data_IF_323776379544
#
_entry.id   IF_323776379544
#
_cell.length_a   1.000
_cell.length_b   1.000
_cell.length_c   1.000
_cell.angle_alpha   90.00
_cell.angle_beta   90.00
_cell.angle_gamma   90.00
#
_symmetry.space_group_name_H-M   'P 1'
#
loop_
_entity.id
_entity.type
_entity.pdbx_description
1 polymer ?
#
# COMPACT_ATOMS: atom_id res chain seq x y z
N UNK A 1 5.36 11.74 -7.19
CA UNK A 1 4.80 11.99 -6.09
C UNK A 1 5.33 10.69 -4.68
N UNK A 2 5.68 10.50 -3.82
CA UNK A 2 5.46 9.70 -2.79
C UNK A 2 4.71 10.41 -1.93
N UNK A 3 3.89 9.51 -1.31
CA UNK A 3 2.82 9.94 -0.06
C UNK A 3 2.91 8.83 1.01
N UNK A 4 2.66 8.61 2.01
CA UNK A 4 2.97 8.04 3.58
C UNK A 4 1.53 8.43 4.19
N UNK A 5 0.75 7.41 4.30
CA UNK A 5 -0.63 7.20 5.20
C UNK A 5 0.04 6.84 6.69
N UNK A 6 0.74 7.10 7.66
CA UNK A 6 1.07 5.95 8.46
C UNK A 6 -0.41 5.67 10.39
N UNK A 7 -0.73 6.51 9.50
CA UNK A 7 -2.47 6.17 10.29
C UNK A 7 -2.60 4.60 10.80
N UNK A 8 -2.96 4.12 9.86
CA UNK A 8 -2.84 2.53 10.19
C UNK A 8 -1.94 1.85 11.05
N UNK A 9 -0.13 1.93 10.63
CA UNK A 9 0.26 1.83 11.66
C UNK A 9 0.35 1.92 13.12
N UNK A 10 0.61 3.45 12.85
CA UNK A 10 0.96 4.09 14.33
C UNK A 10 -0.43 3.91 15.05
N UNK A 11 -1.42 4.10 14.86
CA UNK A 11 -2.88 3.60 15.44
C UNK A 11 -2.93 2.39 15.90
N UNK A 12 -2.82 1.58 14.39
CA UNK A 12 -2.41 -0.06 15.65
C UNK A 12 -1.56 -0.67 15.99
N UNK A 13 -0.50 -0.49 16.78
CA UNK A 13 0.11 -0.58 17.53
C UNK A 13 -0.29 -0.19 19.02
N UNK A 14 -1.78 0.99 19.31
CA UNK A 14 -2.19 0.99 20.32
C UNK A 14 -2.68 -0.12 21.08
N UNK A 15 -3.27 -1.32 19.97
CA UNK A 15 -4.32 -1.93 20.45
C UNK A 15 -5.55 -1.80 20.35
N UNK A 16 -6.13 -0.58 20.08
CA UNK A 16 -7.47 0.17 20.40
C UNK A 16 -7.89 -0.40 18.86
N UNK A 17 -9.24 -1.39 19.34
CA UNK A 17 -9.72 -1.83 17.47
C UNK A 17 -10.36 -0.58 16.63
N UNK A 18 -11.36 0.48 18.21
CA UNK A 18 -12.26 1.13 17.37
C UNK A 18 -11.56 2.53 17.22
N UNK A 19 -10.00 2.58 17.52
CA UNK A 19 -9.32 3.62 16.75
C UNK A 19 -8.78 2.74 15.61
N UNK A 20 -8.57 1.89 15.55
CA UNK A 20 -7.48 1.76 14.56
C UNK A 20 -9.04 1.56 13.25
N UNK A 21 -9.78 1.55 13.39
CA UNK A 21 -11.24 1.29 12.56
C UNK A 21 -11.59 2.62 12.18
N UNK A 22 -11.34 4.02 12.74
CA UNK A 22 -11.41 5.45 12.52
C UNK A 22 -10.33 5.74 11.57
N UNK A 23 -9.14 5.36 12.31
CA UNK A 23 -7.65 5.83 11.32
C UNK A 23 -7.78 5.04 10.04
N UNK A 24 -8.35 3.84 9.58
CA UNK A 24 -8.60 3.30 8.59
C UNK A 24 -9.49 3.91 7.55
N UNK A 25 -10.64 3.90 7.81
CA UNK A 25 -11.92 5.12 6.80
C UNK A 25 -11.09 6.51 7.04
N UNK A 26 -10.59 7.12 8.05
CA UNK A 26 -9.77 8.33 7.29
C UNK A 26 -8.90 8.28 6.24
N UNK A 27 -8.08 7.18 6.37
CA UNK A 27 -6.95 7.03 5.73
C UNK A 27 -8.01 6.74 4.03
N UNK A 28 -8.61 5.96 4.01
CA UNK A 28 -9.69 5.47 2.95
C UNK A 28 -10.01 6.65 2.02
N UNK A 29 -10.52 7.35 3.06
CA UNK A 29 -11.27 9.03 2.49
C UNK A 29 -10.35 9.57 1.87
N UNK A 30 -9.32 10.23 2.25
CA UNK A 30 -8.21 10.92 2.11
C UNK A 30 -7.32 10.02 0.99
N UNK A 31 -6.76 8.65 0.86
CA UNK A 31 -6.79 8.08 -0.17
C UNK A 31 -7.39 8.52 -1.44
N UNK A 32 -9.04 8.04 -1.10
CA UNK A 32 -9.71 8.44 -2.76
C UNK A 32 -9.89 9.91 -3.01
N UNK A 33 -9.78 11.10 -2.73
CA UNK A 33 -9.40 12.21 -2.73
C UNK A 33 -8.42 12.18 -3.74
N UNK A 34 -6.88 11.59 -3.24
CA UNK A 34 -5.77 11.96 -3.80
C UNK A 34 -5.62 10.59 -5.08
N UNK A 35 -6.25 10.11 -4.90
CA UNK A 35 -6.42 9.13 -6.17
C UNK A 35 -7.11 9.84 -7.31
N UNK A 36 -8.31 10.01 -7.34
CA UNK A 36 -9.47 10.94 -8.36
C UNK A 36 -8.52 11.91 -8.53
N UNK A 37 -7.93 12.98 -7.65
CA UNK A 37 -7.65 14.38 -8.31
C UNK A 37 -6.28 13.62 -9.56
N UNK A 38 -5.21 12.18 -8.81
CA UNK A 38 -4.49 11.84 -9.64
C UNK A 38 -4.97 11.37 -11.17
N UNK A 39 -5.69 10.87 -10.74
CA UNK A 39 -6.61 10.57 -12.37
C UNK A 39 -7.17 11.61 -13.21
N UNK A 40 -7.69 12.72 -12.95
CA UNK A 40 -7.76 13.36 -13.19
C UNK A 40 -6.50 14.48 -14.06
N UNK A 41 -6.04 14.41 -13.57
CA UNK A 41 -4.48 14.94 -14.09
C UNK A 41 -3.29 14.34 -14.65
N UNK A 42 -3.84 12.77 -15.36
CA UNK A 42 -2.99 11.50 -15.74
C UNK A 42 -2.00 11.75 -15.14
N UNK A 43 -2.18 10.86 -14.00
CA UNK A 43 -1.27 9.91 -13.01
C UNK A 43 -1.74 8.98 -13.14
N UNK A 44 -0.56 8.46 -12.90
CA UNK A 44 -0.91 6.56 -12.84
C UNK A 44 -0.51 6.60 -11.27
N UNK A 45 -1.56 5.71 -10.57
CA UNK A 45 -1.23 5.64 -9.12
C UNK A 45 -1.42 4.27 -8.56
N UNK A 46 0.12 4.12 -7.92
CA UNK A 46 0.18 2.60 -7.22
C UNK A 46 0.01 3.10 -5.95
N UNK A 47 -1.05 1.66 -5.04
CA UNK A 47 -1.50 2.11 -3.53
C UNK A 47 -0.71 0.81 -3.13
N UNK A 48 0.19 0.86 -2.18
CA UNK A 48 0.82 -0.38 -1.34
C UNK A 48 0.89 -0.58 0.11
N UNK A 49 1.08 -1.43 0.78
CA UNK A 49 1.51 -1.12 1.86
C UNK A 49 3.10 -2.15 2.07
N UNK A 50 3.61 -1.61 3.38
CA UNK A 50 5.09 -1.97 3.53
C UNK A 50 4.99 -3.28 4.31
N UNK A 51 3.93 -3.29 5.23
CA UNK A 51 3.47 -4.70 5.83
C UNK A 51 1.91 -4.65 6.55
N UNK A 52 2.37 -5.97 6.95
CA UNK A 52 0.63 -5.71 7.71
C UNK A 52 0.71 -5.25 9.25
N UNK A 53 -0.63 -4.91 9.55
CA UNK A 53 -0.82 -4.34 11.16
C UNK A 53 -2.15 -4.40 11.52
N UNK A 54 -3.12 -3.59 11.29
CA UNK A 54 -4.53 -3.10 11.44
C UNK A 54 -5.57 -4.61 11.03
N UNK A 55 -4.99 -5.38 10.31
CA UNK A 55 -6.18 -6.16 9.65
C UNK A 55 -5.97 -7.70 10.80
N UNK A 56 -4.97 -7.79 11.75
CA UNK A 56 -4.77 -8.71 12.93
C UNK A 56 -4.62 -7.66 14.42
N UNK A 57 -5.72 -7.52 15.05
CA UNK A 57 -6.16 -5.90 16.18
C UNK A 57 -5.82 -7.25 17.33
N UNK A 58 -6.29 -8.35 17.30
CA UNK A 58 -6.29 -9.00 18.36
C UNK A 58 -5.57 -10.70 18.24
N UNK A 59 -5.19 -10.95 19.12
CA UNK A 59 -4.27 -12.54 19.59
C UNK A 59 -5.44 -13.59 19.63
N UNK A 60 -4.99 -14.84 19.66
CA UNK A 60 -6.06 -16.00 19.21
C UNK A 60 -6.05 -16.36 20.88
N UNK A 61 -5.56 -15.47 22.31
CA UNK A 61 -5.75 -15.56 23.06
C UNK A 61 -6.54 -14.52 23.74
N UNK A 62 -6.95 -13.57 22.79
CA UNK A 62 -7.50 -12.49 22.94
C UNK A 62 -7.48 -11.35 23.53
N UNK A 63 -5.98 -11.47 23.85
CA UNK A 63 -5.40 -9.74 24.33
C UNK A 63 -5.21 -9.36 22.66
N UNK A 64 -5.03 -7.74 22.81
CA UNK A 64 -4.60 -7.03 21.93
C UNK A 64 -3.64 -7.81 20.98
N UNK A 65 -3.49 -7.79 19.75
CA UNK A 65 -2.36 -7.48 18.61
C UNK A 65 -1.74 -6.07 18.61
N UNK A 66 -0.80 -5.58 18.68
CA UNK A 66 0.26 -4.63 18.71
C UNK A 66 1.54 -4.37 17.71
N UNK A 67 1.92 -5.83 17.39
CA UNK A 67 2.97 -6.09 16.45
C UNK A 67 2.39 -5.95 15.13
N UNK A 68 3.38 -5.84 14.20
CA UNK A 68 3.61 -5.86 12.89
C UNK A 68 3.13 -7.14 12.58
N UNK A 69 2.00 -7.76 11.08
CA UNK A 69 2.05 -8.67 10.52
C UNK A 69 3.19 -9.28 9.23
N UNK A 70 3.19 -10.79 8.93
CA UNK A 70 3.84 -10.92 7.59
C UNK A 70 2.78 -11.44 6.42
N UNK A 71 1.35 -10.79 6.47
CA UNK A 71 0.61 -11.16 5.85
C UNK A 71 0.53 -10.30 4.27
N UNK A 72 0.10 -11.28 3.12
CA UNK A 72 0.66 -10.31 2.26
C UNK A 72 -0.44 -8.92 2.74
N UNK A 73 -0.10 -7.84 1.82
CA UNK A 73 -0.81 -6.60 2.17
C UNK A 73 -0.95 -6.45 0.06
N UNK A 74 -2.05 -5.62 -0.22
CA UNK A 74 -2.12 -5.21 -0.97
C UNK A 74 -1.26 -4.48 -1.83
N UNK A 75 -1.62 -4.82 -3.40
CA UNK A 75 -0.90 -3.70 -4.25
C UNK A 75 -2.08 -3.49 -5.63
N UNK A 76 -2.21 -2.25 -5.58
CA UNK A 76 -3.68 -1.57 -6.71
C UNK A 76 -3.03 -1.03 -7.36
N UNK A 77 -3.25 -0.65 -8.63
CA UNK A 77 -2.56 -0.38 -9.97
C UNK A 77 -3.84 1.15 -10.12
N UNK A 78 -3.74 1.88 -10.25
CA UNK A 78 -5.02 2.95 -10.77
C UNK A 78 -4.73 4.19 -12.17
N UNK A 79 -4.93 3.52 -12.95
CA UNK A 79 -4.88 4.06 -14.15
C UNK A 79 -5.63 3.79 -15.28
N UNK A 80 -5.53 5.21 -16.07
CA UNK A 80 -6.91 5.00 -17.58
C UNK A 80 -6.80 4.28 -18.22
N UNK A 81 -5.44 3.46 -18.38
CA UNK A 81 -5.50 2.42 -19.79
C UNK A 81 -5.13 1.09 -19.30
N UNK A 82 -4.02 0.78 -18.15
CA UNK A 82 -3.26 -0.16 -17.66
C UNK A 82 -4.39 -0.77 -16.52
N UNK A 83 -4.77 -2.33 -17.01
CA UNK A 83 -5.93 -3.03 -16.58
C UNK A 83 -5.17 -3.82 -15.61
N UNK A 84 -4.15 -4.32 -15.43
CA UNK A 84 -3.18 -5.78 -14.83
C UNK A 84 -2.52 -5.12 -13.85
N UNK A 85 -1.89 -5.83 -12.79
CA UNK A 85 -0.89 -5.84 -11.94
C UNK A 85 -1.16 -7.52 -11.49
N UNK A 86 0.20 -7.98 -11.92
CA UNK A 86 1.00 -9.41 -11.17
C UNK A 86 1.12 -9.19 -9.16
N UNK A 87 0.70 -10.16 -9.07
CA UNK A 87 1.69 -10.27 -7.76
C UNK A 87 2.55 -10.53 -7.66
N UNK A 88 3.86 -10.12 -6.36
CA UNK A 88 4.76 -9.77 -6.04
C UNK A 88 5.09 -9.68 -5.05
N UNK A 89 6.69 -9.17 -4.66
CA UNK A 89 7.28 -8.85 -3.19
C UNK A 89 7.61 -7.21 -3.21
N UNK A 90 7.91 -6.66 -2.33
CA UNK A 90 8.51 -5.40 -2.03
C UNK A 90 9.58 -4.91 -3.16
N UNK A 91 10.17 -5.44 -3.14
CA UNK A 91 11.59 -5.79 -4.27
C UNK A 91 11.15 -5.55 -5.44
N UNK A 92 10.04 -5.97 -5.92
CA UNK A 92 9.29 -5.33 -6.95
C UNK A 92 8.65 -4.14 -7.47
N UNK A 93 8.20 -3.42 -6.41
CA UNK A 93 7.63 -2.05 -6.79
C UNK A 93 8.92 -0.97 -7.50
N UNK A 94 10.00 -1.12 -7.09
CA UNK A 94 10.56 -0.20 -7.61
C UNK A 94 10.85 -0.16 -8.98
N UNK A 95 11.41 -1.64 -9.57
CA UNK A 95 11.11 -2.08 -10.89
C UNK A 95 9.77 -1.74 -11.28
N UNK A 96 8.62 -1.90 -11.26
CA UNK A 96 7.24 -1.90 -11.73
C UNK A 96 6.96 -0.46 -11.91
N UNK A 97 7.61 0.63 -11.04
CA UNK A 97 7.54 2.21 -10.53
C UNK A 97 8.65 2.55 -12.30
N UNK A 98 9.88 1.73 -12.52
CA UNK A 98 10.62 2.16 -13.90
C UNK A 98 9.88 2.04 -14.93
N UNK A 99 9.18 0.79 -15.04
CA UNK A 99 8.63 0.51 -16.40
C UNK A 99 7.47 1.46 -16.72
N UNK A 100 6.60 1.61 -15.53
CA UNK A 100 5.31 2.91 -15.83
C UNK A 100 6.05 4.55 -16.28
N UNK A 101 7.13 4.31 -16.04
CA UNK A 101 7.55 5.42 -16.17
C UNK A 101 8.28 5.56 -17.21
N UNK A 102 8.41 4.46 -18.30
CA UNK A 102 9.54 4.50 -19.48
C UNK A 102 11.25 4.85 -19.26
N UNK A 103 11.47 4.33 -17.74
CA UNK A 103 12.55 4.39 -17.35
C UNK A 103 13.35 2.90 -17.19
N UNK A 104 15.07 2.62 -18.20
CA UNK A 104 15.69 1.42 -18.18
C UNK A 104 15.83 1.19 -16.12
N UNK A 105 15.87 -0.12 -16.36
CA UNK A 105 16.00 -0.99 -15.07
C UNK A 105 17.32 -0.85 -15.00
N UNK A 106 17.82 -0.49 -14.15
CA UNK A 106 19.38 -0.57 -13.37
C UNK A 106 20.12 -1.80 -13.38
N UNK A 107 21.07 -2.43 -13.60
CA UNK A 107 21.54 -3.77 -13.58
C UNK A 107 21.63 -4.19 -12.23
N UNK A 108 22.04 -3.32 -10.86
CA UNK A 108 22.23 -3.71 -9.86
C UNK A 108 20.72 -4.32 -9.14
N UNK A 109 19.37 -3.54 -9.82
CA UNK A 109 18.09 -4.16 -9.72
C UNK A 109 17.65 -5.50 -10.35
N UNK A 110 17.78 -6.51 -9.06
CA UNK A 110 17.43 -7.66 -9.89
C UNK A 110 16.29 -8.38 -9.68
N UNK A 111 15.50 -7.31 -9.20
CA UNK A 111 13.75 -8.02 -8.78
C UNK A 111 13.19 -7.62 -10.40
N UNK A 112 11.83 -8.11 -10.66
CA UNK A 112 10.49 -7.99 -11.94
C UNK A 112 9.82 -7.20 -11.93
N UNK A 113 9.51 -6.12 -13.08
CA UNK A 113 8.47 -5.15 -12.94
C UNK A 113 7.06 -6.66 -12.62
N UNK A 114 5.87 -5.97 -12.18
CA UNK A 114 4.98 -6.83 -11.90
C UNK A 114 3.85 -6.32 -13.47
N UNK A 115 3.71 -5.19 -13.79
CA UNK A 115 3.16 -5.26 -15.18
C UNK A 115 3.78 -5.21 -16.50
#
# INVERSE_FOLDING_TARGET
VCLNFANGDMVGHTGMMDAAIKACEAVDACAKRVIETGLENGYTTLVIADHGNCEVMMNPDGSPNTAHTTNPVPMILVDNELKEINDGVLGDVAPTILKLIGVDQPKEMTRFPLV
#
